data_IF_636256386521
#
_entry.id   IF_636256386521
#
_cell.length_a   1.000
_cell.length_b   1.000
_cell.length_c   1.000
_cell.angle_alpha   90.00
_cell.angle_beta   90.00
_cell.angle_gamma   90.00
#
_symmetry.space_group_name_H-M   'P 1'
#
loop_
_entity.id
_entity.type
_entity.pdbx_description
1 polymer ?
#
# COMPACT_ATOMS: atom_id res chain seq x y z
N UNK A 1 4.00 20.12 -8.95
CA UNK A 1 4.45 19.22 -9.59
C UNK A 1 5.32 18.86 -10.58
N UNK A 2 6.65 18.22 -10.90
CA UNK A 2 7.49 18.37 -11.90
C UNK A 2 6.43 17.23 -13.24
N UNK A 3 6.52 18.21 -14.52
CA UNK A 3 6.20 17.52 -15.46
C UNK A 3 6.63 16.38 -16.50
N UNK A 4 5.91 15.41 -15.83
CA UNK A 4 6.41 14.11 -16.38
C UNK A 4 6.28 14.28 -18.30
N UNK A 5 6.91 13.18 -18.80
CA UNK A 5 6.70 12.89 -20.56
C UNK A 5 4.75 12.17 -20.61
N UNK A 6 4.45 12.77 -21.52
CA UNK A 6 3.02 12.29 -21.48
C UNK A 6 3.01 11.56 -22.66
N UNK A 7 1.79 10.56 -22.73
CA UNK A 7 1.71 9.45 -23.33
C UNK A 7 1.59 9.91 -24.74
N UNK A 8 1.03 10.46 -25.37
CA UNK A 8 1.61 11.70 -26.36
C UNK A 8 3.19 11.86 -26.59
N UNK A 9 4.04 12.09 -25.83
CA UNK A 9 5.35 12.44 -26.12
C UNK A 9 5.83 10.89 -26.45
N UNK A 10 5.88 9.94 -25.43
CA UNK A 10 6.09 8.83 -26.21
C UNK A 10 6.07 8.25 -26.65
N UNK A 11 4.71 8.07 -27.70
CA UNK A 11 4.00 7.17 -28.45
C UNK A 11 4.51 8.06 -29.83
N UNK A 12 4.84 9.68 -29.36
CA UNK A 12 5.40 10.40 -30.99
C UNK A 12 6.92 10.29 -31.11
N UNK A 13 7.76 10.01 -29.74
CA UNK A 13 9.57 9.39 -29.85
C UNK A 13 9.91 8.12 -30.42
N UNK A 14 8.43 7.38 -29.90
CA UNK A 14 8.46 5.59 -29.95
C UNK A 14 8.25 5.68 -31.94
N UNK A 15 7.21 6.41 -32.80
CA UNK A 15 7.22 6.28 -33.73
C UNK A 15 8.42 6.77 -34.65
N UNK A 16 8.70 7.81 -34.22
CA UNK A 16 10.19 8.40 -34.91
C UNK A 16 11.22 7.70 -34.63
N UNK A 17 11.08 6.61 -33.59
CA UNK A 17 12.64 5.50 -33.63
C UNK A 17 12.34 4.66 -34.59
N UNK A 18 10.74 4.10 -34.53
CA UNK A 18 10.80 2.81 -35.24
C UNK A 18 11.03 3.50 -37.24
N UNK A 19 10.55 5.08 -37.55
CA UNK A 19 10.67 5.26 -38.88
C UNK A 19 12.43 5.45 -38.85
N UNK A 20 13.20 5.27 -37.52
CA UNK A 20 14.82 5.79 -37.47
C UNK A 20 15.11 4.31 -38.26
N UNK A 21 14.85 3.51 -37.73
CA UNK A 21 15.42 2.15 -37.95
C UNK A 21 14.85 1.67 -39.19
N UNK A 22 13.62 1.89 -39.84
CA UNK A 22 13.10 1.40 -41.19
C UNK A 22 14.25 2.26 -42.34
N UNK A 23 14.38 3.87 -41.82
CA UNK A 23 15.41 4.37 -42.59
C UNK A 23 17.26 3.77 -42.48
N UNK A 24 17.18 3.62 -41.40
CA UNK A 24 18.79 3.01 -41.08
C UNK A 24 18.95 2.26 -42.11
N UNK A 25 17.93 1.28 -42.57
CA UNK A 25 18.53 -0.10 -43.43
C UNK A 25 17.66 0.04 -44.53
N UNK A 26 17.82 1.25 -44.86
CA UNK A 26 17.50 1.61 -46.46
C UNK A 26 16.21 0.52 -47.12
N UNK A 27 15.20 0.73 -46.71
CA UNK A 27 13.73 -0.30 -46.89
C UNK A 27 13.95 -1.57 -47.47
N UNK A 28 15.11 -2.35 -46.71
CA UNK A 28 15.00 -3.87 -47.06
C UNK A 28 13.65 -4.49 -46.11
N UNK A 29 13.14 -3.80 -46.22
CA UNK A 29 11.73 -3.66 -45.42
C UNK A 29 10.74 -5.51 -46.11
N UNK A 30 11.15 -5.68 -47.32
CA UNK A 30 10.04 -7.07 -47.92
C UNK A 30 11.05 -8.21 -47.84
N UNK A 31 12.13 -8.79 -47.44
CA UNK A 31 13.37 -9.31 -47.81
C UNK A 31 13.81 -10.35 -46.46
N UNK A 32 14.10 -9.20 -45.75
CA UNK A 32 14.84 -10.03 -44.44
C UNK A 32 14.13 -10.08 -43.66
N UNK A 33 13.04 -9.49 -43.02
CA UNK A 33 12.03 -9.67 -41.76
C UNK A 33 13.04 -9.32 -40.66
N UNK A 34 14.09 -8.17 -41.28
CA UNK A 34 14.76 -8.12 -39.80
C UNK A 34 14.74 -7.08 -38.68
N UNK A 35 14.34 -5.18 -39.65
CA UNK A 35 14.23 -4.30 -39.34
C UNK A 35 12.67 -4.27 -38.53
N UNK A 36 11.70 -5.37 -38.90
CA UNK A 36 10.32 -5.83 -38.10
C UNK A 36 10.35 -5.81 -36.72
N UNK A 37 11.19 -7.25 -36.36
CA UNK A 37 11.96 -7.36 -35.18
C UNK A 37 12.20 -6.33 -34.23
N UNK A 38 12.77 -5.41 -34.73
CA UNK A 38 12.74 -4.28 -34.19
C UNK A 38 12.09 -3.33 -33.89
N UNK A 39 11.49 -2.92 -34.72
CA UNK A 39 10.55 -2.21 -34.75
C UNK A 39 9.01 -2.42 -33.78
N UNK A 40 8.85 -3.90 -33.64
CA UNK A 40 7.89 -4.59 -33.39
C UNK A 40 8.07 -4.71 -31.91
N UNK A 41 9.39 -4.72 -31.63
CA UNK A 41 10.35 -4.49 -30.04
C UNK A 41 9.76 -3.25 -29.30
N UNK A 42 10.32 -2.60 -30.59
CA UNK A 42 10.19 -0.82 -29.83
C UNK A 42 8.66 -0.52 -29.38
N UNK A 43 7.40 -1.01 -29.98
CA UNK A 43 6.42 -1.34 -29.78
C UNK A 43 6.04 -1.70 -28.37
N UNK A 44 6.66 -2.88 -27.95
CA UNK A 44 6.46 -3.67 -26.66
C UNK A 44 7.13 -2.40 -25.75
N UNK A 45 8.38 -2.16 -26.00
CA UNK A 45 9.23 -1.02 -25.50
C UNK A 45 8.31 0.07 -24.88
N UNK A 46 7.57 0.35 -25.70
CA UNK A 46 6.46 1.82 -25.70
C UNK A 46 5.28 1.14 -24.57
N UNK A 47 4.86 -0.20 -24.56
CA UNK A 47 3.64 -0.15 -23.95
C UNK A 47 4.43 -0.79 -22.20
N UNK A 48 5.47 -1.22 -22.16
CA UNK A 48 5.52 -1.34 -20.98
C UNK A 48 5.99 0.19 -20.20
N UNK A 49 6.84 1.31 -20.75
CA UNK A 49 7.29 2.30 -20.48
C UNK A 49 5.64 3.21 -19.91
N UNK A 50 4.13 2.98 -20.60
CA UNK A 50 2.86 3.50 -20.71
C UNK A 50 2.05 2.24 -19.77
N UNK A 51 2.85 1.34 -18.99
CA UNK A 51 1.76 0.39 -18.31
C UNK A 51 1.73 0.88 -17.15
N UNK A 52 2.50 1.93 -16.71
CA UNK A 52 2.32 2.93 -15.31
C UNK A 52 1.95 3.93 -16.02
N UNK A 53 1.16 4.08 -15.14
CA UNK A 53 0.62 5.68 -15.80
C UNK A 53 0.77 6.74 -14.09
N UNK A 54 1.50 8.06 -14.04
CA UNK A 54 1.86 8.63 -12.66
C UNK A 54 0.57 9.48 -12.28
N UNK A 55 -0.39 9.72 -13.77
CA UNK A 55 -1.47 10.49 -13.07
C UNK A 55 -2.31 9.71 -12.07
N UNK A 56 -2.54 8.34 -12.13
CA UNK A 56 -3.03 7.60 -11.64
C UNK A 56 -2.65 6.87 -10.35
N UNK A 57 -1.04 6.90 -10.44
CA UNK A 57 -0.61 6.81 -9.13
C UNK A 57 -0.51 8.01 -8.37
N UNK A 58 -0.77 9.09 -8.35
CA UNK A 58 -0.52 10.79 -8.23
C UNK A 58 -2.33 10.59 -7.27
N UNK A 59 -2.97 10.21 -8.47
CA UNK A 59 -4.66 10.15 -7.67
C UNK A 59 -4.97 9.34 -6.33
N UNK A 60 -4.13 8.19 -6.68
CA UNK A 60 -4.16 7.51 -5.73
C UNK A 60 -3.92 7.32 -3.96
N UNK A 61 -2.70 7.84 -4.50
CA UNK A 61 -1.36 8.71 -3.08
C UNK A 61 -2.00 9.46 -2.64
N UNK A 62 -3.09 10.42 -3.14
CA UNK A 62 -3.92 11.71 -2.78
C UNK A 62 -5.18 10.78 -2.05
N UNK A 63 -5.78 9.94 -2.62
CA UNK A 63 -7.33 9.30 -2.11
C UNK A 63 -6.36 8.57 -0.78
N UNK A 64 -5.52 7.84 -0.81
CA UNK A 64 -4.79 6.59 0.33
C UNK A 64 -4.31 7.71 0.84
N UNK A 65 -3.78 8.93 0.81
CA UNK A 65 -3.47 10.04 1.68
C UNK A 65 -4.38 10.99 2.55
N UNK A 66 -5.68 10.61 1.86
CA UNK A 66 -6.72 11.74 2.90
C UNK A 66 -7.30 10.58 3.67
N UNK A 67 -7.59 9.32 3.95
CA UNK A 67 -7.84 8.22 4.29
C UNK A 67 -6.70 8.35 5.45
N UNK A 68 -5.66 7.91 5.21
CA UNK A 68 -3.94 8.07 6.16
C UNK A 68 -4.59 9.49 7.32
N UNK A 69 -4.40 10.30 6.83
CA UNK A 69 -4.83 11.66 7.63
C UNK A 69 -6.04 11.63 8.49
N UNK A 70 -7.41 11.04 8.12
CA UNK A 70 -8.13 10.76 8.70
C UNK A 70 -8.14 9.57 10.10
N UNK A 71 -7.69 8.79 9.31
CA UNK A 71 -6.78 7.74 10.49
C UNK A 71 -6.16 8.06 11.81
N UNK A 72 -4.94 8.60 10.71
CA UNK A 72 -3.78 8.66 12.10
C UNK A 72 -3.76 10.20 12.38
N UNK A 73 -4.29 10.88 12.02
CA UNK A 73 -4.11 12.40 13.17
C UNK A 73 -5.52 12.48 13.79
N UNK A 74 -6.60 11.23 14.14
CA UNK A 74 -7.50 11.78 15.27
C UNK A 74 -7.57 11.70 16.44
N UNK A 75 -6.54 12.43 16.51
CA UNK A 75 -6.23 13.02 18.00
C UNK A 75 -7.77 12.88 19.07
N UNK A 76 -8.47 13.57 18.66
CA UNK A 76 -9.56 13.08 19.17
C UNK A 76 -9.92 11.85 19.88
N UNK A 77 -10.43 11.00 18.90
CA UNK A 77 -10.53 9.52 19.25
C UNK A 77 -9.63 9.17 20.03
N UNK A 78 -8.47 9.09 19.64
CA UNK A 78 -7.16 8.58 21.11
C UNK A 78 -7.69 9.18 21.87
N UNK A 79 -7.56 10.35 22.08
CA UNK A 79 -8.01 11.08 23.62
C UNK A 79 -9.57 10.61 24.30
N UNK A 80 -10.55 10.04 23.47
CA UNK A 80 -11.45 9.59 24.00
C UNK A 80 -11.59 8.44 24.65
N UNK A 81 -10.58 7.59 23.37
CA UNK A 81 -10.06 6.15 23.97
C UNK A 81 -9.35 6.29 25.62
N UNK A 82 -9.00 6.73 25.61
CA UNK A 82 -7.72 7.07 26.94
C UNK A 82 -8.42 7.47 27.58
N UNK A 83 -9.48 8.53 27.81
CA UNK A 83 -10.57 8.80 28.79
C UNK A 83 -11.44 8.09 29.21
N UNK A 84 -11.45 7.22 28.08
CA UNK A 84 -12.42 6.30 28.86
C UNK A 84 -11.79 4.96 29.83
N UNK A 85 -10.82 4.77 29.14
CA UNK A 85 -10.26 3.94 30.10
C UNK A 85 -10.20 4.65 31.05
N UNK A 86 -9.63 6.03 31.65
CA UNK A 86 -9.26 6.32 32.69
C UNK A 86 -10.69 6.76 33.55
N UNK A 87 -12.38 6.80 33.23
CA UNK A 87 -13.21 7.02 33.23
C UNK A 87 -13.48 5.40 34.01
N UNK A 88 -12.98 4.62 33.59
CA UNK A 88 -13.18 3.09 34.01
C UNK A 88 -12.21 2.80 35.08
N UNK A 89 -11.05 4.02 35.40
CA UNK A 89 -10.20 2.92 36.44
C UNK A 89 -10.82 2.59 37.73
N UNK A 90 -11.66 3.00 38.00
CA UNK A 90 -12.36 2.39 39.60
C UNK A 90 -13.14 0.85 39.47
N UNK A 91 -14.02 0.80 37.79
CA UNK A 91 -14.35 -0.35 37.98
C UNK A 91 -13.06 -1.63 37.84
N UNK A 92 -13.12 -2.42 39.01
CA UNK A 92 -12.02 -3.06 39.00
C UNK A 92 -12.88 -4.51 39.01
N UNK A 93 -12.29 -5.94 38.77
CA UNK A 93 -12.68 -7.11 38.70
C UNK A 93 -12.12 -7.65 37.13
N UNK A 94 -12.34 -9.48 36.97
CA UNK A 94 -11.43 -10.04 36.24
C UNK A 94 -12.29 -9.30 34.94
N UNK A 95 -13.41 -9.25 34.20
CA UNK A 95 -14.48 -8.98 33.34
C UNK A 95 -14.26 -7.51 32.66
N UNK A 96 -14.31 -6.60 34.17
CA UNK A 96 -13.74 -4.93 33.93
C UNK A 96 -11.88 -4.85 33.24
N UNK A 97 -11.39 -5.32 33.58
CA UNK A 97 -9.58 -5.82 33.12
C UNK A 97 -9.94 -6.07 31.54
N UNK A 98 -10.75 -7.01 31.02
CA UNK A 98 -10.66 -7.73 30.16
C UNK A 98 -11.50 -6.50 29.14
N UNK A 99 -12.79 -6.16 29.06
CA UNK A 99 -12.70 -4.96 28.79
C UNK A 99 -11.94 -3.58 28.58
N UNK A 100 -11.34 -3.74 29.47
CA UNK A 100 -10.27 -1.94 29.34
C UNK A 100 -9.23 -2.82 27.97
N UNK A 101 -8.46 -4.13 27.91
CA UNK A 101 -7.61 -4.51 27.63
C UNK A 101 -8.00 -4.15 26.42
N UNK A 102 -9.44 -4.75 25.66
CA UNK A 102 -9.89 -4.47 24.56
C UNK A 102 -10.12 -2.53 24.35
N UNK A 103 -10.49 -2.62 25.03
CA UNK A 103 -10.50 -0.41 24.66
C UNK A 103 -8.96 0.01 24.56
N UNK A 104 -7.86 -0.52 24.91
CA UNK A 104 -6.17 -0.38 25.01
C UNK A 104 -5.85 -0.92 23.49
N UNK A 105 -6.76 -2.43 23.12
CA UNK A 105 -6.47 -2.49 21.46
C UNK A 105 -6.63 -2.00 20.76
N UNK A 106 -7.67 -1.33 20.71
CA UNK A 106 -8.60 -0.24 19.90
C UNK A 106 -7.50 0.62 19.35
N UNK A 107 -6.65 1.35 20.71
CA UNK A 107 -4.97 2.05 20.30
C UNK A 107 -4.09 1.97 19.52
N UNK A 108 -4.49 0.31 19.96
CA UNK A 108 -3.03 -0.40 18.91
C UNK A 108 -3.09 -0.71 17.64
N UNK A 109 -4.62 -1.06 17.54
CA UNK A 109 -5.40 -1.47 16.28
C UNK A 109 -5.27 0.15 15.20
N UNK A 110 -5.73 1.41 15.80
CA UNK A 110 -5.65 2.40 15.22
C UNK A 110 -3.82 2.81 14.53
N UNK A 111 -3.26 2.90 15.55
CA UNK A 111 -1.54 2.98 15.14
C UNK A 111 -1.10 1.92 13.88
N UNK A 112 -1.36 0.34 14.14
CA UNK A 112 -1.08 -0.50 13.08
C UNK A 112 -2.04 -0.39 12.20
N UNK A 113 -3.00 0.24 11.47
CA UNK A 113 -3.84 0.64 10.86
C UNK A 113 -3.47 1.89 10.15
N UNK A 114 -2.44 2.78 10.75
CA UNK A 114 -2.28 3.95 10.23
C UNK A 114 -0.64 3.98 9.71
N UNK A 115 0.46 3.16 10.47
CA UNK A 115 1.62 2.41 9.72
C UNK A 115 1.31 1.65 8.73
N UNK A 116 0.24 1.03 8.14
CA UNK A 116 -0.22 0.43 7.29
C UNK A 116 -0.58 1.09 6.07
N UNK A 117 -1.17 1.95 5.99
CA UNK A 117 -1.49 3.48 5.21
C UNK A 117 -0.17 4.15 4.85
N UNK A 118 0.51 4.32 6.11
CA UNK A 118 1.74 5.18 5.79
C UNK A 118 2.63 4.25 4.67
N UNK A 119 3.14 2.79 5.15
CA UNK A 119 3.38 2.15 4.04
C UNK A 119 3.57 2.37 2.80
N UNK A 120 1.73 2.27 2.50
CA UNK A 120 0.98 1.97 1.17
C UNK A 120 1.22 3.24 0.56
N UNK A 121 1.33 4.48 1.21
CA UNK A 121 1.31 5.58 0.46
C UNK A 121 2.89 5.39 -0.14
N UNK A 122 3.87 5.14 0.87
CA UNK A 122 5.27 5.21 0.42
C UNK A 122 5.89 4.17 -0.53
N UNK A 123 4.79 3.19 -0.92
CA UNK A 123 4.66 2.31 -1.95
C UNK A 123 4.28 2.75 -3.44
N UNK A 124 3.14 3.88 -3.14
CA UNK A 124 2.51 4.39 -4.19
C UNK A 124 3.21 5.17 -4.91
N UNK A 125 4.24 5.87 -4.24
CA UNK A 125 5.03 7.31 -4.09
C UNK A 125 6.46 6.60 -5.00
N UNK A 126 7.16 5.73 -4.51
CA UNK A 126 7.70 4.77 -4.83
C UNK A 126 7.68 4.51 -6.84
N UNK A 127 6.04 3.78 -6.65
CA UNK A 127 5.99 3.73 -7.85
C UNK A 127 5.64 4.51 -9.06
N UNK A 128 5.19 5.95 -8.11
CA UNK A 128 5.24 7.20 -8.83
C UNK A 128 6.36 7.58 -9.68
N UNK A 129 7.74 7.67 -8.85
CA UNK A 129 8.58 8.39 -8.67
C UNK A 129 9.49 7.10 -10.26
N UNK A 130 9.38 6.23 -9.61
CA UNK A 130 9.97 4.97 -11.23
C UNK A 130 9.05 5.25 -12.45
N UNK A 131 7.65 5.30 -12.49
CA UNK A 131 7.05 5.82 -13.68
C UNK A 131 7.22 6.88 -14.43
N UNK A 132 7.15 8.21 -13.94
CA UNK A 132 7.97 9.09 -13.97
C UNK A 132 9.63 9.07 -14.76
N UNK A 133 10.41 8.40 -13.47
CA UNK A 133 11.94 7.97 -14.48
C UNK A 133 11.67 7.28 -15.54
N UNK A 134 11.66 6.29 -15.54
CA UNK A 134 11.35 5.57 -16.80
C UNK A 134 10.89 5.81 -18.19
N UNK A 135 9.54 7.13 -17.96
CA UNK A 135 9.36 7.85 -18.96
C UNK A 135 10.43 8.69 -19.46
N UNK A 136 11.19 9.39 -18.53
CA UNK A 136 12.25 10.41 -18.64
C UNK A 136 13.38 9.70 -19.51
N UNK A 137 13.84 8.58 -19.02
CA UNK A 137 14.99 7.91 -19.03
C UNK A 137 14.60 7.20 -20.63
N UNK A 138 13.47 6.52 -21.06
CA UNK A 138 13.11 5.97 -22.19
C UNK A 138 12.68 7.43 -23.61
N UNK A 139 12.39 8.18 -23.34
CA UNK A 139 12.54 9.44 -24.17
C UNK A 139 14.01 9.57 -24.79
N UNK A 140 14.80 10.26 -23.65
CA UNK A 140 16.44 10.25 -23.40
C UNK A 140 16.75 8.84 -24.15
N UNK A 141 16.59 7.76 -24.28
CA UNK A 141 17.44 6.57 -24.67
C UNK A 141 16.58 6.87 -26.12
N UNK A 142 15.73 7.20 -27.05
CA UNK A 142 15.64 7.08 -27.78
C UNK A 142 16.13 8.16 -28.92
N UNK A 143 16.08 9.63 -28.46
CA UNK A 143 16.82 10.37 -28.31
C UNK A 143 18.21 10.64 -28.67
N UNK A 144 18.69 9.84 -27.97
CA UNK A 144 20.26 9.40 -28.04
C UNK A 144 20.52 8.26 -29.43
N UNK A 145 19.76 7.26 -29.93
CA UNK A 145 19.61 6.27 -30.63
C UNK A 145 19.41 7.22 -31.80
N UNK A 146 18.47 7.96 -32.24
CA UNK A 146 18.66 8.61 -33.11
C UNK A 146 19.64 9.95 -33.44
N UNK A 147 19.92 10.13 -32.53
CA UNK A 147 21.09 11.38 -33.02
C UNK A 147 22.64 10.43 -33.60
N UNK A 148 23.08 9.03 -32.76
CA UNK A 148 23.45 7.76 -32.78
C UNK A 148 23.49 7.41 -34.60
N UNK A 149 22.13 7.53 -34.57
CA UNK A 149 21.72 6.70 -36.21
C UNK A 149 21.99 8.15 -37.39
N UNK A 150 21.92 8.86 -37.16
CA UNK A 150 22.02 10.14 -38.24
C UNK A 150 23.59 10.12 -37.90
N UNK A 151 24.51 10.09 -37.42
CA UNK A 151 26.37 9.85 -37.32
C UNK A 151 26.58 8.85 -37.98
N UNK A 152 25.67 7.41 -38.11
CA UNK A 152 25.78 6.04 -38.45
C UNK A 152 26.04 6.26 -39.98
N UNK A 153 24.81 7.16 -40.06
CA UNK A 153 24.35 7.23 -42.09
C UNK A 153 25.03 7.79 -42.72
N UNK A 154 25.54 8.92 -42.56
CA UNK A 154 25.64 10.59 -42.52
C UNK A 154 27.64 10.64 -42.72
N UNK A 155 28.04 9.19 -42.27
CA UNK A 155 28.97 9.15 -42.36
C UNK A 155 30.31 10.12 -42.16
N UNK A 156 29.82 11.73 -41.59
CA UNK A 156 30.26 12.87 -41.44
C UNK A 156 30.22 12.99 -39.98
N UNK A 157 32.01 12.76 -39.51
CA UNK A 157 32.26 13.20 -38.15
C UNK A 157 32.09 11.75 -37.64
N UNK A 158 32.61 10.91 -36.98
CA UNK A 158 33.15 10.53 -35.43
C UNK A 158 33.16 11.08 -34.50
N UNK A 159 32.20 11.63 -34.21
CA UNK A 159 31.78 12.62 -32.88
C UNK A 159 31.13 11.69 -32.23
N UNK A 160 31.77 11.18 -31.29
CA UNK A 160 31.14 10.12 -29.95
C UNK A 160 29.76 10.82 -29.27
N UNK A 161 28.95 10.27 -29.77
CA UNK A 161 27.91 10.53 -28.84
C UNK A 161 27.55 9.81 -27.55
N UNK A 162 28.06 10.50 -26.78
CA UNK A 162 27.86 10.54 -25.64
C UNK A 162 26.71 10.73 -24.87
N UNK A 163 26.01 10.21 -24.41
CA UNK A 163 24.88 10.37 -23.81
C UNK A 163 24.98 9.76 -22.35
N UNK A 164 24.05 10.61 -21.63
CA UNK A 164 24.38 10.22 -20.19
C UNK A 164 23.38 10.36 -19.66
N UNK A 165 22.68 9.68 -19.28
CA UNK A 165 21.12 9.21 -18.32
C UNK A 165 22.06 8.53 -16.92
N UNK A 166 20.97 9.14 -15.79
CA UNK A 166 20.88 8.72 -14.64
C UNK A 166 20.05 7.58 -14.53
N UNK A 167 20.82 6.03 -14.82
CA UNK A 167 20.20 4.90 -14.44
C UNK A 167 19.74 4.87 -13.21
N UNK A 168 18.76 5.34 -12.27
CA UNK A 168 18.97 5.37 -11.36
C UNK A 168 17.68 4.89 -10.24
N UNK A 169 17.04 4.00 -10.89
CA UNK A 169 15.74 3.58 -9.99
C UNK A 169 16.49 2.72 -8.53
N UNK A 170 17.33 3.38 -7.91
CA UNK A 170 17.35 3.41 -6.08
C UNK A 170 16.19 4.52 -5.82
N UNK A 171 15.30 5.02 -6.62
CA UNK A 171 14.47 5.72 -5.80
C UNK A 171 13.26 5.06 -5.24
N UNK A 172 13.42 3.57 -5.35
CA UNK A 172 11.98 2.66 -4.52
C UNK A 172 12.68 2.36 -3.63
N UNK A 173 13.81 2.11 -3.43
CA UNK A 173 14.78 1.57 -2.24
C UNK A 173 15.06 3.35 -1.39
N UNK A 174 15.49 4.04 -1.68
CA UNK A 174 15.61 5.41 -0.87
C UNK A 174 14.23 5.47 -0.36
N UNK A 175 13.15 5.93 -1.42
CA UNK A 175 11.97 5.89 -0.69
C UNK A 175 11.02 5.09 0.22
N UNK A 176 11.55 3.91 0.33
CA UNK A 176 10.93 2.46 1.11
C UNK A 176 11.83 2.46 2.24
N UNK A 177 13.11 2.45 2.19
CA UNK A 177 14.15 2.64 3.38
C UNK A 177 14.01 4.15 4.52
N UNK A 178 13.49 4.92 3.53
CA UNK A 178 13.15 6.51 4.64
C UNK A 178 12.17 5.86 5.96
N UNK A 179 12.26 5.81 6.65
CA UNK A 179 11.22 5.24 7.81
C UNK A 179 10.23 6.27 7.94
N UNK A 180 9.31 5.90 8.03
CA UNK A 180 7.79 6.22 8.56
C UNK A 180 7.41 7.82 9.07
N UNK A 181 8.59 8.24 10.00
CA UNK A 181 8.86 9.59 10.89
C UNK A 181 9.01 10.53 10.22
N UNK A 182 9.70 11.00 9.09
CA UNK A 182 10.36 11.75 8.56
C UNK A 182 9.67 12.59 7.14
N UNK A 183 9.05 12.11 6.61
CA UNK A 183 8.85 11.87 5.30
C UNK A 183 7.09 12.30 4.62
N UNK A 184 6.65 12.28 5.89
CA UNK A 184 4.78 12.50 5.50
C UNK A 184 4.48 13.73 5.84
N UNK A 185 5.39 14.86 6.10
CA UNK A 185 5.03 16.06 6.49
C UNK A 185 4.56 16.71 4.75
N UNK A 186 5.02 16.14 3.55
CA UNK A 186 5.29 16.99 2.45
C UNK A 186 5.14 16.84 1.53
N UNK A 187 4.06 16.65 0.31
CA UNK A 187 4.28 16.60 -1.07
C UNK A 187 4.68 15.42 -1.50
N UNK A 188 4.13 14.73 -2.54
CA UNK A 188 4.67 13.59 -3.69
C UNK A 188 6.36 14.55 -3.71
N UNK A 189 6.70 15.48 -4.10
CA UNK A 189 7.58 16.48 -4.25
C UNK A 189 8.98 16.47 -3.43
N UNK A 190 8.80 16.21 -2.33
CA UNK A 190 9.98 15.52 -1.46
C UNK A 190 10.62 14.56 -1.46
N UNK A 191 9.89 13.27 -2.25
CA UNK A 191 10.53 12.09 -1.91
C UNK A 191 11.01 11.44 -3.60
N UNK A 192 10.90 12.87 -4.29
CA UNK A 192 12.08 12.58 -5.59
C UNK A 192 13.68 12.99 -5.40
N UNK A 193 13.82 13.49 -4.46
CA UNK A 193 15.32 13.91 -4.07
C UNK A 193 16.20 12.44 -3.91
N UNK A 194 16.51 11.70 -4.93
CA UNK A 194 17.27 10.94 -4.88
C UNK A 194 18.36 10.71 -5.26
N UNK A 195 19.26 10.47 -4.81
CA UNK A 195 20.91 10.63 -5.31
C UNK A 195 20.96 10.04 -6.82
N UNK A 196 21.17 11.36 -7.92
CA UNK A 196 21.91 10.65 -9.07
C UNK A 196 23.35 10.29 -9.11
N UNK A 197 23.79 9.31 -8.96
CA UNK A 197 25.07 8.97 -9.34
C UNK A 197 24.64 8.08 -11.18
N UNK A 198 25.31 9.59 -11.46
CA UNK A 198 25.48 9.52 -13.18
C UNK A 198 26.35 8.49 -13.80
N UNK A 199 25.52 7.08 -13.90
CA UNK A 199 26.23 6.53 -14.99
C UNK A 199 26.26 7.09 -16.79
N UNK A 200 27.36 7.57 -17.16
CA UNK A 200 27.88 7.85 -18.25
C UNK A 200 27.48 6.30 -19.41
N UNK A 201 26.54 6.38 -20.58
CA UNK A 201 26.48 5.43 -21.19
C UNK A 201 25.99 5.68 -22.62
N UNK A 202 26.81 5.48 -23.31
CA UNK A 202 27.13 5.97 -24.47
C UNK A 202 26.29 4.66 -25.72
N UNK A 203 25.78 5.35 -26.60
CA UNK A 203 25.12 4.22 -28.09
C UNK A 203 26.21 4.79 -28.78
N UNK A 204 27.05 3.90 -29.02
CA UNK A 204 28.04 3.80 -30.44
C UNK A 204 27.68 3.21 -30.97
N UNK A 205 28.15 3.44 -32.04
CA UNK A 205 27.79 2.63 -33.49
C UNK A 205 28.36 3.11 -34.62
N UNK A 206 29.34 2.30 -35.21
CA UNK A 206 29.98 2.21 -36.68
C UNK A 206 28.82 2.47 -38.34
N UNK A 207 28.23 1.43 -37.21
CA UNK A 207 27.03 0.90 -38.56
C UNK A 207 25.55 1.46 -38.26
N UNK A 208 24.59 0.52 -38.85
CA UNK A 208 23.24 0.38 -38.20
C UNK A 208 22.90 -0.45 -37.67
N UNK A 209 23.95 -1.48 -37.61
CA UNK A 209 23.20 -2.72 -36.65
C UNK A 209 23.68 -2.49 -35.21
N UNK A 210 25.29 -1.68 -35.05
CA UNK A 210 25.00 -1.19 -33.82
C UNK A 210 24.44 -0.48 -32.73
N UNK A 211 23.97 0.41 -33.35
CA UNK A 211 22.96 1.20 -32.83
C UNK A 211 21.50 0.87 -32.66
N UNK A 212 21.46 0.15 -33.31
CA UNK A 212 19.89 -0.97 -32.76
C UNK A 212 20.08 -1.88 -31.72
N UNK A 213 20.98 -2.94 -31.79
CA UNK A 213 21.49 -3.66 -31.03
C UNK A 213 21.91 -2.98 -29.48
N UNK A 214 22.59 -1.74 -29.62
CA UNK A 214 23.07 -0.75 -28.47
C UNK A 214 21.38 -0.29 -27.56
N UNK A 215 20.72 0.28 -28.90
CA UNK A 215 19.43 0.75 -28.44
C UNK A 215 18.72 -0.45 -27.70
N UNK A 216 18.54 -1.97 -28.04
CA UNK A 216 18.31 -3.04 -27.55
C UNK A 216 18.60 -3.90 -25.85
N UNK A 217 20.09 -3.03 -25.84
CA UNK A 217 20.42 -3.47 -24.83
C UNK A 217 20.18 -2.99 -23.38
N UNK A 218 20.21 -1.68 -24.02
CA UNK A 218 20.29 -0.16 -23.03
C UNK A 218 18.65 -0.12 -22.69
N UNK A 219 17.83 -0.62 -23.53
CA UNK A 219 16.04 -0.74 -23.15
C UNK A 219 16.17 -2.34 -22.41
N UNK A 220 16.59 -3.01 -22.49
CA UNK A 220 16.62 -4.15 -21.62
C UNK A 220 17.24 -4.37 -20.26
N UNK A 221 18.05 -3.33 -20.14
CA UNK A 221 18.87 -2.84 -18.97
C UNK A 221 18.03 -1.91 -18.24
N UNK A 222 17.06 -0.90 -19.08
CA UNK A 222 15.76 -0.34 -18.18
C UNK A 222 15.25 -0.98 -17.77
N UNK A 223 14.68 -2.06 -18.58
CA UNK A 223 13.28 -2.60 -18.21
C UNK A 223 13.64 -4.04 -16.74
N UNK A 224 14.48 -3.96 -16.95
CA UNK A 224 15.58 -5.10 -15.85
C UNK A 224 15.16 -4.73 -14.44
N UNK A 225 15.62 -3.41 -14.48
CA UNK A 225 15.63 -2.23 -13.51
C UNK A 225 14.18 -1.76 -13.13
N UNK A 226 13.61 -1.15 -13.80
CA UNK A 226 12.15 -1.54 -13.34
C UNK A 226 11.62 -2.54 -12.87
N UNK A 227 12.09 -3.64 -13.46
CA UNK A 227 11.24 -4.68 -12.85
C UNK A 227 11.59 -5.17 -11.21
N UNK A 228 13.11 -4.47 -10.88
CA UNK A 228 13.53 -4.97 -9.94
C UNK A 228 13.03 -4.35 -8.75
N UNK A 229 12.44 -2.26 -9.01
CA UNK A 229 11.98 -1.41 -8.26
C UNK A 229 10.63 -2.21 -8.28
N UNK A 230 9.72 -2.69 -8.71
CA UNK A 230 8.33 -3.00 -8.93
C UNK A 230 8.23 -4.52 -8.09
N UNK A 231 9.34 -4.89 -7.95
CA UNK A 231 9.15 -6.44 -7.64
C UNK A 231 9.01 -6.18 -5.75
N UNK A 232 10.11 -5.17 -5.63
CA UNK A 232 10.34 -4.49 -4.50
C UNK A 232 8.91 -3.91 -3.88
N UNK A 233 8.96 -3.09 -4.43
CA UNK A 233 7.26 -2.51 -3.98
C UNK A 233 5.76 -3.34 -4.13
N UNK A 234 6.02 -4.39 -4.95
CA UNK A 234 5.22 -5.24 -4.89
C UNK A 234 5.07 -6.35 -3.59
N UNK A 235 6.59 -6.73 -3.46
CA UNK A 235 6.85 -7.52 -2.31
C UNK A 235 6.42 -6.82 -1.15
N UNK A 236 6.43 -5.33 -1.18
CA UNK A 236 6.10 -4.78 0.26
C UNK A 236 4.61 -4.57 0.51
N UNK A 237 4.04 -4.33 -0.62
CA UNK A 237 2.32 -4.33 -1.07
C UNK A 237 1.88 -6.05 -0.48
N UNK A 238 2.52 -7.23 -1.04
CA UNK A 238 1.84 -8.08 -0.46
C UNK A 238 2.25 -8.79 0.77
N UNK A 239 3.29 -8.53 1.35
CA UNK A 239 3.45 -8.42 2.66
C UNK A 239 2.60 -7.85 3.58
N UNK A 240 2.30 -6.29 3.55
CA UNK A 240 0.86 -5.56 4.04
C UNK A 240 -0.01 -6.33 3.77
N UNK A 241 -0.38 -7.03 2.61
CA UNK A 241 -2.22 -7.94 2.17
C UNK A 241 -1.73 -9.08 3.32
N UNK A 242 -0.88 -9.62 3.40
CA UNK A 242 -0.55 -10.89 4.16
C UNK A 242 -0.75 -10.58 5.89
N UNK A 243 -0.31 -9.64 6.35
CA UNK A 243 -0.63 -8.67 7.48
C UNK A 243 -1.83 -8.39 8.08
N UNK A 244 -2.99 -7.80 6.70
CA UNK A 244 -4.01 -7.20 6.97
C UNK A 244 -5.02 -8.04 7.06
N UNK A 245 -4.75 -9.88 6.50
CA UNK A 245 -5.48 -11.33 6.59
C UNK A 245 -5.33 -11.82 8.46
N UNK A 246 -4.14 -11.12 8.49
CA UNK A 246 -4.57 -12.17 9.99
C UNK A 246 -5.48 -10.95 11.02
N UNK A 247 -6.04 -11.72 11.68
CA UNK A 247 -7.01 -11.28 12.59
C UNK A 247 -5.78 -10.62 13.86
N UNK A 248 -6.78 -9.38 13.35
CA UNK A 248 -6.04 -8.21 14.75
C UNK A 248 -6.54 -8.85 16.03
N UNK A 249 -5.68 -8.70 17.17
CA UNK A 249 -5.55 -8.96 18.62
C UNK A 249 -6.89 -8.29 18.88
N UNK A 250 -7.59 -7.06 18.00
CA UNK A 250 -9.04 -6.51 18.35
C UNK A 250 -10.20 -6.85 18.57
N UNK A 251 -9.84 -8.18 17.32
CA UNK A 251 -10.62 -9.04 16.81
C UNK A 251 -10.60 -10.33 18.00
N UNK A 252 -9.88 -10.55 18.83
CA UNK A 252 -9.80 -12.22 19.59
C UNK A 252 -11.32 -12.14 20.61
N UNK A 253 -12.01 -12.80 20.62
CA UNK A 253 -13.31 -13.40 21.31
C UNK A 253 -12.80 -12.64 22.95
N UNK A 254 -13.76 -11.84 23.37
CA UNK A 254 -13.51 -11.61 25.32
C UNK A 254 -12.99 -13.05 25.84
N UNK A 255 -13.10 -13.34 26.94
CA UNK A 255 -13.29 -14.54 27.88
C UNK A 255 -14.67 -14.44 28.02
N UNK A 256 -14.74 -15.82 27.96
CA UNK A 256 -16.35 -16.37 28.39
C UNK A 256 -17.16 -15.96 29.32
N UNK A 257 -16.16 -15.41 30.51
CA UNK A 257 -16.54 -14.33 32.15
C UNK A 257 -17.62 -13.06 31.34
N UNK A 258 -17.14 -12.64 30.09
CA UNK A 258 -17.74 -11.32 29.37
C UNK A 258 -19.07 -11.35 28.67
N UNK A 259 -19.47 -12.63 28.22
CA UNK A 259 -20.23 -12.89 27.75
C UNK A 259 -22.18 -13.29 28.50
N UNK A 260 -22.74 -12.05 28.86
CA UNK A 260 -24.18 -11.60 29.64
C UNK A 260 -24.57 -13.44 29.72
N UNK A 261 -24.89 -13.66 28.04
CA UNK A 261 -25.83 -14.66 27.90
C UNK A 261 -24.69 -16.34 27.79
N UNK A 262 -23.42 -16.67 28.40
CA UNK A 262 -22.64 -17.44 28.79
C UNK A 262 -22.91 -17.95 30.41
N UNK A 263 -22.68 -19.46 30.07
CA UNK A 263 -23.21 -20.03 31.48
C UNK A 263 -21.82 -19.69 32.35
N UNK A 264 -20.52 -19.27 31.82
CA UNK A 264 -19.28 -18.37 32.76
C UNK A 264 -19.86 -17.13 33.27
N UNK A 265 -20.76 -16.08 32.99
CA UNK A 265 -21.02 -15.02 33.19
C UNK A 265 -21.29 -14.93 34.90
N UNK A 266 -20.78 -14.16 35.63
CA UNK A 266 -21.14 -13.67 36.69
C UNK A 266 -21.19 -12.08 36.60
N UNK A 267 -21.57 -11.52 37.42
CA UNK A 267 -21.60 -9.74 38.11
C UNK A 267 -20.49 -9.83 38.92
N UNK A 268 -19.97 -10.96 39.66
CA UNK A 268 -18.95 -10.62 40.75
C UNK A 268 -17.37 -10.27 40.44
N UNK A 269 -17.53 -10.95 38.54
CA UNK A 269 -16.12 -10.21 37.88
C UNK A 269 -16.22 -8.68 37.32
N UNK A 270 -16.97 -8.36 37.86
CA UNK A 270 -17.12 -6.79 37.39
C UNK A 270 -17.05 -6.06 38.13
N UNK A 271 -17.09 -6.52 40.10
CA UNK A 271 -17.25 -5.76 40.81
C UNK A 271 -15.79 -5.65 41.65
N UNK A 272 -15.74 -4.37 42.43
CA UNK A 272 -14.60 -3.76 43.01
C UNK A 272 -14.85 -4.37 44.78
N UNK A 273 -14.02 -5.26 45.41
CA UNK A 273 -14.03 -5.50 46.38
C UNK A 273 -14.31 -4.51 47.43
N UNK A 274 -13.36 -3.34 47.27
CA UNK A 274 -13.15 -1.95 47.65
C UNK A 274 -14.47 -0.91 47.83
N UNK A 275 -15.48 -1.42 47.12
CA UNK A 275 -16.70 -0.64 47.17
C UNK A 275 -17.79 -1.13 47.61
N UNK A 276 -17.65 -1.95 48.45
CA UNK A 276 -18.43 -3.33 49.72
C UNK A 276 -19.67 -1.72 50.18
N UNK A 277 -18.51 -0.53 50.23
CA UNK A 277 -19.98 0.12 51.19
C UNK A 277 -20.04 1.54 50.40
N UNK A 278 -20.53 1.43 48.94
CA UNK A 278 -20.95 2.72 48.56
C UNK A 278 -22.40 2.56 48.60
N UNK A 279 -23.23 3.70 48.20
CA UNK A 279 -24.45 3.69 48.38
C UNK A 279 -25.31 2.83 47.02
N UNK A 280 -24.58 2.49 46.20
CA UNK A 280 -24.93 1.57 45.50
C UNK A 280 -25.67 -0.03 45.45
N UNK A 281 -24.38 -0.08 46.33
CA UNK A 281 -24.71 -1.95 46.80
C UNK A 281 -25.81 -2.32 47.36
N UNK A 282 -26.58 -1.49 48.00
CA UNK A 282 -28.18 -1.92 48.83
C UNK A 282 -29.15 -1.98 47.48
N UNK A 283 -28.90 -1.06 46.39
CA UNK A 283 -29.36 -1.27 45.25
C UNK A 283 -29.36 -2.12 44.42
N UNK A 284 -28.15 -2.76 44.13
CA UNK A 284 -27.98 -4.20 43.11
C UNK A 284 -27.63 -5.20 43.91
N UNK A 285 -27.88 -5.33 45.35
CA UNK A 285 -28.02 -6.88 45.91
C UNK A 285 -29.72 -6.90 45.76
N UNK A 286 -30.33 -5.54 45.99
CA UNK A 286 -31.91 -5.55 45.80
C UNK A 286 -32.60 -5.78 44.66
N UNK A 287 -32.11 -5.51 43.38
CA UNK A 287 -32.11 -6.14 42.05
C UNK A 287 -31.42 -7.59 41.55
N UNK A 288 -30.73 -7.45 42.32
CA UNK A 288 -30.62 -9.25 42.27
C UNK A 288 -31.34 -10.63 43.14
N UNK A 289 -31.84 -9.76 44.09
CA UNK A 289 -33.05 -10.46 44.59
C UNK A 289 -34.13 -10.41 43.88
N UNK A 290 -34.32 -9.59 43.57
CA UNK A 290 -35.79 -9.31 42.33
C UNK A 290 -35.55 -9.96 41.68
N UNK A 291 -34.08 -10.19 40.39
CA UNK A 291 -34.37 -11.17 39.71
C UNK A 291 -34.25 -12.86 40.10
N UNK A 292 -33.62 -12.97 40.87
CA UNK A 292 -33.50 -14.66 41.33
C UNK A 292 -35.04 -14.53 42.03
N UNK A 293 -35.94 -13.73 42.69
CA UNK A 293 -37.10 -13.86 42.72
C UNK A 293 -38.30 -14.43 41.71
N UNK A 294 -37.58 -13.14 40.66
CA UNK A 294 -38.54 -13.50 39.25
C UNK A 294 -38.50 -14.50 38.94
N UNK A 295 -37.04 -15.12 38.79
CA UNK A 295 -36.97 -16.27 37.91
C UNK A 295 -37.55 -18.50 38.63
N UNK A 296 -37.23 -17.58 40.13
CA UNK A 296 -38.28 -18.81 40.79
C UNK A 296 -39.49 -19.05 40.55
N UNK A 297 -39.86 -17.54 40.31
CA UNK A 297 -41.50 -17.43 39.98
C UNK A 297 -41.85 -17.85 38.74
N UNK A 298 -40.76 -17.87 37.80
CA UNK A 298 -41.33 -18.38 36.50
C UNK A 298 -41.09 -19.97 36.28
N UNK A 299 -40.02 -20.17 36.85
CA UNK A 299 -39.75 -21.66 37.05
C UNK A 299 -40.95 -22.74 38.00
N UNK A 300 -41.72 -21.98 39.00
CA UNK A 300 -42.57 -22.64 39.38
C UNK A 300 -44.42 -22.19 38.36
N UNK A 301 -44.18 -21.19 38.24
CA UNK A 301 -45.38 -21.23 36.44
C UNK A 301 -45.39 -22.70 35.83
N UNK A 302 -43.86 -22.43 35.33
CA UNK A 302 -43.55 -23.70 34.16
C UNK A 302 -44.13 -24.75 34.86
N UNK A 303 -43.51 -25.08 36.19
CA UNK A 303 -44.17 -26.44 36.98
C UNK A 303 -45.62 -26.42 37.23
N UNK A 304 -45.75 -25.58 37.11
CA UNK A 304 -47.47 -25.73 37.13
C UNK A 304 -47.93 -25.39 36.62
N UNK A 305 -47.61 -25.24 35.12
CA UNK A 305 -48.31 -25.42 33.71
C UNK A 305 -48.15 -26.97 33.33
N UNK A 306 -46.67 -27.38 33.24
CA UNK A 306 -46.52 -28.69 33.20
C UNK A 306 -47.68 -29.97 34.07
N UNK A 307 -47.59 -29.50 35.05
CA UNK A 307 -48.31 -30.72 35.91
C UNK A 307 -49.71 -30.35 35.47
N UNK A 308 -50.50 -29.10 35.24
CA UNK A 308 -51.94 -29.28 34.38
C UNK A 308 -52.15 -30.12 33.31
N UNK A 309 -51.15 -29.58 32.51
CA UNK A 309 -51.01 -30.55 30.83
C UNK A 309 -50.04 -31.91 31.55
N UNK A 310 -49.82 -32.48 31.96
CA UNK A 310 -49.68 -34.11 32.28
C UNK A 310 -50.30 -34.60 33.40
N UNK A 311 -51.67 -33.82 33.81
CA UNK A 311 -52.92 -34.47 34.44
C UNK A 311 -53.81 -34.39 33.18
N UNK A 312 -53.85 -34.47 31.83
CA UNK A 312 -54.78 -34.78 30.70
C UNK A 312 -54.19 -36.01 29.83
N UNK A 313 -53.92 -36.63 30.05
CA UNK A 313 -53.72 -37.98 29.30
C UNK A 313 -54.29 -39.41 30.36
N UNK A 314 -55.44 -39.40 30.21
CA UNK A 314 -55.91 -40.35 30.69
C UNK A 314 -57.43 -40.29 29.94
#
# INVERSE_FOLDING_TARGET
MGAWRSDQTIEQITDHLQATFVWLKDDEWFSSGYPREHVERVDVDMKIVLSLDPQKLEDEYDRLNEVAMAVGYNYPAITDIRASVRNLADWKGRGADAFKAQIEMMELFCEEQQTMLLQGMQCLAAAYAAAVETRDVYYNLVMATEAAARNAKDKARKEDTKFAWAAVFDVADGVLSAGSGGLLGTSIGVVVQVAKDYTQRVIEGDDSDQVMENYRRQADELFQSLGHSLNKITSTLTDQSVRAEKPSPMHAPLPAMCDVKGAAFSYEYFYNDLLRSGPVVGIVADEHRKYIEEKRAEAERESKISRRLGGRAV
#
